data_IF_393797560423
#
_entry.id   IF_393797560423
#
_cell.length_a   1.000
_cell.length_b   1.000
_cell.length_c   1.000
_cell.angle_alpha   90.00
_cell.angle_beta   90.00
_cell.angle_gamma   90.00
#
_symmetry.space_group_name_H-M   'P 1'
#
loop_
_entity.id
_entity.type
_entity.pdbx_description
1 polymer ?
#
# COMPACT_ATOMS: atom_id res chain seq x y z
N UNK A 1 4.21 35.89 -7.66
CA UNK A 1 4.01 34.34 -6.91
C UNK A 1 2.48 33.85 -7.26
N UNK A 2 2.01 33.52 -8.02
CA UNK A 2 1.18 33.41 -8.85
C UNK A 2 0.77 32.34 -7.79
N UNK A 3 -0.80 33.08 -7.49
CA UNK A 3 -1.65 32.42 -6.15
C UNK A 3 -2.45 30.86 -7.05
N UNK A 4 -1.60 29.74 -6.94
CA UNK A 4 -1.84 28.28 -7.09
C UNK A 4 -3.54 28.47 -6.37
N UNK A 5 -4.03 27.94 -7.28
CA UNK A 5 -5.81 27.55 -6.54
C UNK A 5 -5.54 26.14 -5.89
N UNK A 6 -6.39 26.16 -4.65
CA UNK A 6 -6.73 25.12 -3.77
C UNK A 6 -7.36 23.51 -4.68
N UNK A 7 -8.00 24.21 -5.71
CA UNK A 7 -8.45 23.60 -6.94
C UNK A 7 -7.30 22.44 -7.84
N UNK A 8 -6.55 23.56 -8.45
CA UNK A 8 -4.92 22.96 -8.55
C UNK A 8 -4.05 22.03 -7.94
N UNK A 9 -4.07 22.71 -6.96
CA UNK A 9 -3.15 21.62 -6.28
C UNK A 9 -3.77 20.56 -5.82
N UNK A 10 -5.39 20.00 -5.78
CA UNK A 10 -5.95 18.84 -5.43
C UNK A 10 -5.52 17.85 -6.66
N UNK A 11 -6.12 18.63 -7.87
CA UNK A 11 -6.14 17.90 -9.36
C UNK A 11 -4.72 17.83 -9.63
N UNK A 12 -3.61 18.02 -9.20
CA UNK A 12 -2.12 18.13 -9.96
C UNK A 12 -1.79 16.76 -8.87
N UNK A 13 -2.03 16.75 -7.55
CA UNK A 13 -1.63 16.01 -6.66
C UNK A 13 -1.79 14.46 -6.80
N UNK A 14 -3.31 14.22 -7.32
CA UNK A 14 -4.21 13.35 -7.64
C UNK A 14 -3.70 12.96 -9.20
N UNK A 15 -3.38 13.66 -9.99
CA UNK A 15 -2.70 13.49 -11.32
C UNK A 15 -1.15 13.12 -11.64
N UNK A 16 -0.33 13.38 -10.23
CA UNK A 16 1.43 13.30 -10.05
C UNK A 16 1.34 11.74 -9.43
N UNK A 17 0.46 11.74 -8.47
CA UNK A 17 0.88 10.65 -7.91
C UNK A 17 1.04 8.95 -8.57
N UNK A 18 2.37 8.63 -8.73
CA UNK A 18 2.88 7.03 -8.86
C UNK A 18 2.63 6.32 -8.19
N UNK A 19 3.00 5.11 -8.77
CA UNK A 19 2.88 3.44 -8.03
C UNK A 19 4.98 3.45 -7.96
N UNK A 20 5.52 4.05 -6.93
CA UNK A 20 7.08 3.77 -6.84
C UNK A 20 7.84 3.00 -6.63
N UNK A 21 8.54 1.97 -6.58
CA UNK A 21 9.45 1.07 -6.68
C UNK A 21 10.68 0.87 -5.85
N UNK A 22 11.13 2.03 -5.77
CA UNK A 22 12.70 2.72 -5.77
C UNK A 22 12.60 3.65 -4.52
N UNK A 23 13.17 3.29 -3.32
CA UNK A 23 13.09 3.96 -2.00
C UNK A 23 14.32 4.06 -1.59
N UNK A 24 14.95 5.77 -0.68
CA UNK A 24 16.00 5.91 -0.16
C UNK A 24 15.28 5.20 1.16
N UNK A 25 17.04 4.76 1.40
CA UNK A 25 17.17 4.13 2.77
C UNK A 25 16.14 4.74 3.77
N UNK A 26 16.03 6.22 4.04
CA UNK A 26 15.53 6.40 4.96
C UNK A 26 14.39 5.79 5.16
N UNK A 27 13.92 5.71 6.54
CA UNK A 27 12.72 5.70 7.67
C UNK A 27 11.82 6.81 7.14
N UNK A 28 10.63 7.00 6.98
CA UNK A 28 9.32 7.64 6.90
C UNK A 28 9.54 7.76 8.31
N UNK A 29 9.77 9.68 8.85
CA UNK A 29 9.48 10.01 10.15
C UNK A 29 8.12 9.92 10.82
N UNK A 30 8.15 9.63 12.02
CA UNK A 30 6.93 9.74 12.42
C UNK A 30 5.87 10.59 12.74
N UNK A 31 7.02 12.14 12.26
CA UNK A 31 5.54 12.87 12.00
C UNK A 31 4.59 13.27 10.61
N UNK A 32 5.60 12.55 9.60
CA UNK A 32 5.18 12.11 8.36
C UNK A 32 4.02 11.09 8.23
N UNK A 33 4.52 9.60 9.16
CA UNK A 33 3.44 8.92 9.34
C UNK A 33 2.24 9.36 10.02
N UNK A 34 2.09 10.14 11.07
CA UNK A 34 0.63 10.86 11.90
C UNK A 34 0.38 11.40 10.89
N UNK A 35 0.47 12.73 10.07
CA UNK A 35 0.49 13.22 9.26
C UNK A 35 -1.09 12.34 7.84
N UNK A 36 0.08 11.35 7.48
CA UNK A 36 -0.65 10.22 6.97
C UNK A 36 -1.74 9.91 7.49
N UNK A 37 -1.42 9.27 8.50
CA UNK A 37 -2.82 8.07 8.83
C UNK A 37 -4.03 9.14 9.51
N UNK A 38 -3.42 10.33 9.94
CA UNK A 38 -4.56 11.51 10.24
C UNK A 38 -5.62 11.30 8.55
N UNK A 39 -4.61 11.84 7.68
CA UNK A 39 -5.44 11.70 6.38
C UNK A 39 -6.36 10.37 6.10
N UNK A 40 -5.72 9.14 5.82
CA UNK A 40 -6.00 8.17 6.30
C UNK A 40 -7.16 7.43 6.80
N UNK A 41 -7.69 8.08 8.22
CA UNK A 41 -9.03 7.30 9.29
C UNK A 41 -9.98 8.16 8.97
N UNK A 42 -9.73 9.23 8.17
CA UNK A 42 -10.95 10.51 7.27
C UNK A 42 -11.35 10.24 5.94
N UNK A 43 -11.24 8.74 5.39
CA UNK A 43 -11.66 7.93 4.53
C UNK A 43 -13.28 7.95 5.00
N UNK A 44 -14.48 8.11 4.13
CA UNK A 44 -15.73 7.59 3.92
C UNK A 44 -15.80 5.85 4.46
N UNK A 45 -16.75 5.44 5.08
CA UNK A 45 -16.95 3.85 5.20
C UNK A 45 -18.33 3.98 5.17
N UNK A 46 -18.50 2.83 5.37
CA UNK A 46 -20.23 2.85 5.22
C UNK A 46 -20.85 2.92 6.47
N UNK A 47 -21.74 3.41 6.71
CA UNK A 47 -22.26 4.01 8.19
C UNK A 47 -21.44 4.38 8.94
N UNK A 48 -20.52 4.57 8.96
CA UNK A 48 -19.50 5.13 9.93
C UNK A 48 -18.69 3.92 10.51
N UNK A 49 -18.66 3.15 10.09
CA UNK A 49 -17.78 1.44 10.42
C UNK A 49 -17.14 2.04 10.82
N UNK A 50 -16.00 2.21 9.38
CA UNK A 50 -14.38 2.54 9.72
C UNK A 50 -13.53 1.05 9.67
N UNK A 51 -13.86 0.23 8.82
CA UNK A 51 -14.61 -1.09 8.70
C UNK A 51 -12.84 -1.76 8.69
N UNK A 52 -11.50 -1.04 9.44
CA UNK A 52 -10.11 -1.18 8.90
C UNK A 52 -9.15 -1.39 10.55
N UNK A 53 -8.26 -2.39 10.56
CA UNK A 53 -7.60 -2.06 11.29
C UNK A 53 -5.88 -1.81 10.22
N UNK A 54 -5.01 -0.98 11.04
CA UNK A 54 -3.64 -1.27 10.36
C UNK A 54 -2.65 -1.42 11.47
N UNK A 55 -1.65 -1.74 10.75
CA UNK A 55 -0.30 -2.26 11.24
C UNK A 55 0.58 -1.49 10.53
N UNK A 56 1.50 -0.73 10.73
CA UNK A 56 2.75 0.21 10.29
C UNK A 56 4.02 -1.05 10.73
N UNK A 57 4.67 -1.05 9.70
CA UNK A 57 5.70 -2.01 10.26
C UNK A 57 7.15 -1.31 9.51
N UNK A 58 7.59 -0.99 10.23
CA UNK A 58 9.17 0.02 9.80
C UNK A 58 10.20 -1.40 10.63
N UNK A 59 9.95 -2.41 11.04
CA UNK A 59 10.83 -3.60 11.43
C UNK A 59 11.15 -4.42 10.50
N UNK A 60 12.83 -4.10 9.19
CA UNK A 60 13.24 -4.75 8.84
C UNK A 60 13.27 -6.53 8.30
N UNK A 61 13.76 -6.32 9.85
CA UNK A 61 14.07 -8.18 9.96
C UNK A 61 12.65 -8.77 9.60
N UNK A 62 11.39 -8.20 10.23
CA UNK A 62 10.54 -8.94 10.39
C UNK A 62 9.59 -8.73 8.41
N UNK A 63 9.85 -7.09 7.51
CA UNK A 63 9.53 -7.64 6.54
C UNK A 63 10.98 -8.66 5.65
N UNK A 64 11.96 -8.59 5.59
CA UNK A 64 12.88 -9.75 5.04
C UNK A 64 12.50 -10.98 5.33
N UNK A 65 12.02 -11.80 6.91
CA UNK A 65 11.78 -12.57 7.40
C UNK A 65 9.97 -12.71 6.17
N UNK A 66 9.15 -11.67 6.04
CA UNK A 66 7.96 -11.95 4.77
C UNK A 66 8.04 -12.12 3.80
N UNK A 67 9.18 -11.42 2.86
CA UNK A 67 10.36 -11.77 2.03
C UNK A 67 10.21 -13.05 1.27
N UNK A 68 11.58 -13.57 2.43
CA UNK A 68 11.84 -14.96 2.40
C UNK A 68 10.50 -16.27 2.20
N UNK A 69 9.57 -15.92 3.14
CA UNK A 69 8.61 -16.93 2.73
C UNK A 69 7.65 -16.47 1.77
N UNK A 70 7.78 -15.13 1.32
CA UNK A 70 7.08 -14.71 -0.17
C UNK A 70 7.74 -15.96 -1.19
N UNK A 71 8.68 -15.94 -1.41
CA UNK A 71 9.79 -16.44 -2.13
C UNK A 71 9.38 -17.70 -1.79
N UNK A 72 9.76 -18.38 -1.09
CA UNK A 72 9.49 -20.66 -0.57
C UNK A 72 8.13 -20.37 -0.99
N UNK A 73 7.36 -19.68 -0.29
CA UNK A 73 5.59 -19.82 -0.90
C UNK A 73 5.48 -19.88 -2.34
N UNK A 74 5.67 -18.72 -2.83
CA UNK A 74 5.78 -18.63 -4.58
C UNK A 74 6.25 -20.16 -5.55
N UNK A 75 7.53 -20.48 -4.86
CA UNK A 75 8.41 -21.78 -5.69
C UNK A 75 7.51 -22.75 -5.23
N UNK A 76 6.88 -23.08 -4.11
CA UNK A 76 6.08 -24.19 -3.94
C UNK A 76 4.56 -24.48 -4.66
N UNK A 77 4.09 -23.04 -4.69
CA UNK A 77 2.85 -23.25 -5.30
C UNK A 77 2.59 -23.29 -7.24
N UNK A 78 4.08 -22.71 -7.47
CA UNK A 78 4.18 -22.46 -9.19
C UNK A 78 5.40 -23.13 -9.27
N UNK A 79 5.50 -24.74 -9.23
CA UNK A 79 7.03 -24.93 -9.83
C UNK A 79 7.54 -24.72 -11.06
N UNK A 80 6.88 -25.03 -11.78
CA UNK A 80 6.41 -24.58 -13.18
C UNK A 80 7.24 -23.14 -14.05
N UNK A 81 6.99 -22.27 -13.45
CA UNK A 81 7.30 -21.21 -13.23
C UNK A 81 9.09 -20.74 -13.30
N UNK A 82 9.34 -19.91 -14.32
CA UNK A 82 10.81 -19.50 -13.79
C UNK A 82 10.70 -18.07 -12.68
N UNK A 83 11.60 -18.47 -11.49
CA UNK A 83 12.04 -17.28 -10.69
C UNK A 83 13.40 -16.94 -10.17
N UNK A 84 13.60 -16.92 -12.04
CA UNK A 84 15.09 -16.37 -11.57
C UNK A 84 15.14 -15.02 -11.28
N UNK A 85 14.55 -14.16 -11.55
CA UNK A 85 14.07 -12.74 -11.06
C UNK A 85 13.88 -13.13 -9.54
N UNK A 86 13.78 -13.65 -8.96
CA UNK A 86 13.13 -13.95 -7.43
C UNK A 86 14.51 -14.38 -6.27
N UNK A 87 15.45 -14.64 -7.59
CA UNK A 87 16.84 -15.02 -7.13
C UNK A 87 17.94 -14.16 -7.11
N UNK A 88 17.73 -12.74 -7.56
CA UNK A 88 17.99 -11.59 -7.40
C UNK A 88 18.17 -10.97 -6.24
N UNK A 89 19.51 -10.45 -5.97
CA UNK A 89 20.04 -10.26 -4.71
C UNK A 89 18.75 -9.41 -3.99
N UNK A 90 18.44 -8.49 -5.23
CA UNK A 90 17.99 -7.08 -4.46
C UNK A 90 16.08 -7.48 -4.55
N UNK A 91 15.66 -8.49 -4.95
CA UNK A 91 14.36 -8.89 -5.20
C UNK A 91 13.60 -8.80 -3.88
N UNK A 92 12.90 -7.74 -4.20
CA UNK A 92 12.06 -7.46 -2.48
C UNK A 92 10.18 -7.71 -3.11
N UNK A 93 9.51 -8.16 -2.72
CA UNK A 93 7.85 -7.94 -2.85
C UNK A 93 7.04 -7.25 -2.46
N UNK A 94 8.11 -6.31 -1.41
CA UNK A 94 7.94 -4.48 -1.30
C UNK A 94 8.39 -4.05 -1.55
N UNK A 95 9.56 -4.44 -2.80
CA UNK A 95 10.66 -3.46 -3.18
C UNK A 95 11.04 -2.58 -2.39
N UNK A 96 12.00 -3.13 -1.26
CA UNK A 96 12.73 -2.66 0.43
C UNK A 96 12.51 -1.45 0.31
N UNK A 97 11.19 -1.05 0.46
CA UNK A 97 10.66 -0.13 1.22
C UNK A 97 10.58 -0.32 2.23
N UNK A 98 11.25 0.95 2.84
CA UNK A 98 11.68 1.40 5.00
C UNK A 98 10.11 1.04 5.42
N UNK A 99 8.92 1.27 4.79
CA UNK A 99 8.38 1.30 5.39
C UNK A 99 6.86 0.30 4.98
N UNK A 100 6.21 -0.31 5.44
CA UNK A 100 5.05 -1.31 4.77
C UNK A 100 3.62 -1.10 5.85
N UNK A 101 2.75 -0.76 5.29
CA UNK A 101 1.40 -0.31 5.70
C UNK A 101 0.79 -1.72 5.48
N UNK A 102 0.54 -2.19 6.45
CA UNK A 102 -0.89 -3.71 6.36
C UNK A 102 -2.33 -3.29 6.78
N UNK A 103 -3.27 -3.66 6.04
CA UNK A 103 -4.36 -2.98 6.23
C UNK A 103 -5.33 -4.02 6.49
N UNK A 104 -5.92 -4.42 7.36
CA UNK A 104 -7.16 -5.83 7.35
C UNK A 104 -8.62 -5.30 7.40
N UNK A 105 -9.30 -5.74 6.90
CA UNK A 105 -10.80 -5.29 7.01
C UNK A 105 -11.63 -6.31 8.02
N UNK A 106 -12.55 -5.46 7.82
CA UNK A 106 -13.55 -6.53 8.86
C UNK A 106 -14.22 -7.90 8.22
N UNK A 107 -14.21 -8.92 8.90
CA UNK A 107 -14.70 -10.11 7.61
C UNK A 107 -16.47 -10.00 7.84
N UNK A 108 -17.16 -9.28 8.77
CA UNK A 108 -18.87 -9.28 9.01
C UNK A 108 -19.14 -8.07 8.34
N UNK A 109 -18.24 -7.23 7.04
CA UNK A 109 -19.28 -6.57 7.20
C UNK A 109 -18.69 -5.88 4.83
N UNK A 110 -19.90 -6.30 4.47
CA UNK A 110 -19.46 -6.84 2.70
C UNK A 110 -19.21 -5.13 1.90
N UNK A 111 -18.80 -4.60 2.70
CA UNK A 111 -18.41 -3.30 2.06
C UNK A 111 -16.76 -2.86 2.70
N UNK A 112 -16.75 -3.88 3.50
CA UNK A 112 -14.98 -3.76 4.12
C UNK A 112 -14.23 -3.20 3.26
N UNK A 113 -14.32 -3.88 1.92
CA UNK A 113 -13.25 -4.00 1.05
C UNK A 113 -13.09 -2.44 0.25
N UNK A 114 -14.22 -1.82 0.09
CA UNK A 114 -14.41 -0.53 -0.77
C UNK A 114 -13.84 0.38 0.36
N UNK A 115 -14.58 0.05 1.68
CA UNK A 115 -13.98 0.99 2.69
C UNK A 115 -12.30 1.00 3.28
N UNK A 116 -11.39 0.35 2.88
CA UNK A 116 -10.45 -0.45 2.87
C UNK A 116 -9.53 0.86 1.31
N UNK A 117 -10.73 0.18 0.30
CA UNK A 117 -9.89 0.87 -0.79
C UNK A 117 -9.95 2.40 -0.62
N UNK A 118 -10.63 3.24 0.06
CA UNK A 118 -10.80 4.51 -0.03
C UNK A 118 -10.23 4.98 1.07
N UNK A 119 -9.62 4.33 2.24
CA UNK A 119 -8.56 4.44 3.16
C UNK A 119 -7.17 4.74 2.75
N UNK A 120 -7.11 3.60 2.14
CA UNK A 120 -5.96 3.26 1.13
C UNK A 120 -5.62 4.63 0.47
N UNK A 121 -6.40 5.17 -0.56
CA UNK A 121 -6.22 6.26 -1.27
C UNK A 121 -6.17 7.29 -0.62
N UNK A 122 -6.64 7.82 0.55
CA UNK A 122 -6.10 9.04 1.73
C UNK A 122 -4.85 8.66 1.85
N UNK A 123 -4.07 7.75 2.04
CA UNK A 123 -3.06 7.28 2.37
C UNK A 123 -2.33 7.81 1.42
N UNK A 124 -1.99 6.84 -0.06
CA UNK A 124 -1.46 7.32 -1.56
C UNK A 124 -1.14 9.10 -1.55
N UNK A 125 -2.56 9.57 -1.53
CA UNK A 125 -2.65 10.87 -1.58
C UNK A 125 -1.95 11.82 -1.03
N UNK A 126 -2.15 11.49 0.63
CA UNK A 126 -1.39 12.62 1.40
C UNK A 126 0.36 12.39 1.26
N UNK A 127 0.59 11.04 1.24
CA UNK A 127 1.94 10.81 1.02
C UNK A 127 3.27 11.92 -0.38
N UNK A 128 1.67 11.72 -1.53
CA UNK A 128 2.49 11.73 -2.54
C UNK A 128 2.53 13.56 -2.44
N UNK A 129 1.75 14.05 -1.65
CA UNK A 129 1.79 15.69 -1.20
C UNK A 129 2.97 16.07 -0.41
N UNK A 130 3.65 14.97 0.38
CA UNK A 130 5.17 14.97 0.90
C UNK A 130 5.73 14.75 0.44
N UNK A 131 6.06 14.51 -1.16
CA UNK A 131 6.98 13.51 -2.06
C UNK A 131 7.25 11.98 -1.04
N UNK A 132 6.57 11.76 -0.59
CA UNK A 132 6.57 10.34 -0.35
C UNK A 132 6.22 9.70 -1.27
N UNK A 133 7.08 8.49 -2.03
CA UNK A 133 6.52 7.32 -2.64
C UNK A 133 5.74 6.46 -2.14
N UNK A 134 4.73 5.46 -2.46
CA UNK A 134 3.99 4.42 -2.21
C UNK A 134 3.53 3.66 -3.70
N UNK A 135 3.77 2.46 -3.06
CA UNK A 135 2.82 1.40 -3.97
C UNK A 135 2.19 0.46 -3.48
N UNK A 136 1.03 -0.14 -3.76
CA UNK A 136 0.19 -1.12 -3.31
C UNK A 136 0.05 -2.29 -3.71
N UNK A 137 0.17 -3.55 -2.57
CA UNK A 137 1.05 -4.48 -2.50
C UNK A 137 0.13 -5.54 -2.90
N UNK A 138 -0.73 -6.28 -3.63
CA UNK A 138 -1.29 -7.02 -3.86
C UNK A 138 -0.87 -8.44 -3.60
N UNK A 139 0.74 -8.85 -3.69
CA UNK A 139 1.43 -9.82 -3.58
C UNK A 139 1.32 -10.83 -2.07
N UNK A 140 1.81 -9.44 -1.37
CA UNK A 140 2.28 -10.13 -0.19
C UNK A 140 1.61 -10.63 1.18
N UNK A 141 -0.22 -9.43 0.81
CA UNK A 141 -1.08 -10.04 1.64
C UNK A 141 -1.62 -11.49 1.32
N UNK A 142 -1.97 -11.82 -0.34
CA UNK A 142 -2.15 -13.07 -0.68
C UNK A 142 -1.32 -14.01 0.08
N UNK A 143 0.11 -14.11 -0.08
CA UNK A 143 1.06 -15.08 0.58
C UNK A 143 0.94 -15.11 2.01
N UNK A 144 0.62 -14.07 2.94
CA UNK A 144 0.69 -13.83 4.34
C UNK A 144 -0.54 -14.62 4.72
N UNK A 145 -1.76 -14.85 4.03
CA UNK A 145 -2.91 -15.30 4.95
C UNK A 145 -2.73 -16.48 4.97
N UNK A 146 -1.89 -17.43 3.94
CA UNK A 146 -1.62 -18.70 3.96
C UNK A 146 -0.06 -18.80 5.12
N UNK A 147 0.00 -18.16 5.67
CA UNK A 147 1.32 -18.13 6.56
C UNK A 147 0.76 -17.56 7.55
N UNK A 148 0.18 -18.57 8.78
CA UNK A 148 -0.20 -18.30 9.81
C UNK A 148 0.91 -17.20 11.00
N UNK A 149 1.83 -18.02 10.71
CA UNK A 149 2.92 -17.60 11.78
C UNK A 149 2.89 -15.90 11.48
N UNK A 150 3.92 -16.05 10.40
CA UNK A 150 3.76 -14.76 9.74
C UNK A 150 2.66 -13.52 10.02
N UNK A 151 1.59 -14.06 9.50
CA UNK A 151 0.40 -12.89 9.68
C UNK A 151 0.26 -12.71 10.95
N UNK A 152 0.36 -13.85 12.15
CA UNK A 152 -0.17 -13.36 13.36
C UNK A 152 0.69 -12.36 13.81
N UNK A 153 2.34 -12.25 13.71
CA UNK A 153 2.95 -10.88 14.24
C UNK A 153 2.62 -9.78 13.74
N UNK A 154 1.34 -9.69 13.10
CA UNK A 154 0.45 -8.21 12.80
C UNK A 154 -0.61 -7.62 13.78
N UNK A 155 -0.59 -8.89 14.35
CA UNK A 155 -1.62 -8.85 15.83
C UNK A 155 -2.63 -8.10 15.40
N UNK A 156 -3.13 -8.78 14.02
CA UNK A 156 -4.95 -8.04 13.92
C UNK A 156 -5.51 -8.91 14.47
N UNK A 157 -6.46 -8.35 14.92
CA UNK A 157 -8.15 -9.43 15.68
C UNK A 157 -9.10 -10.02 14.91
N UNK A 158 -9.27 -11.47 15.25
CA UNK A 158 -10.01 -12.67 14.67
C UNK A 158 -10.83 -12.48 13.95
N UNK A 159 -11.38 -11.25 14.39
CA UNK A 159 -12.73 -10.56 13.48
C UNK A 159 -12.05 -9.92 12.08
N UNK A 160 -11.09 -9.42 11.91
CA UNK A 160 -10.50 -8.52 10.74
C UNK A 160 -9.60 -10.38 10.04
N UNK A 161 -9.30 -9.77 8.75
CA UNK A 161 -8.78 -10.44 7.64
C UNK A 161 -7.58 -9.27 6.96
N UNK A 162 -6.47 -9.89 6.65
CA UNK A 162 -5.65 -8.89 6.27
C UNK A 162 -5.58 -9.08 4.60
N UNK A 163 -5.99 -7.87 3.64
CA UNK A 163 -6.20 -7.43 2.63
C UNK A 163 -5.63 -6.68 1.54
N UNK A 164 -4.77 -5.74 2.28
CA UNK A 164 -3.88 -4.35 1.04
C UNK A 164 -2.64 -4.51 1.96
N UNK A 165 -1.64 -4.24 1.87
CA UNK A 165 -0.47 -3.73 2.05
C UNK A 165 -0.08 -2.29 0.92
N UNK A 166 0.40 -1.41 1.54
CA UNK A 166 1.27 -0.06 1.13
C UNK A 166 3.11 -0.41 1.31
N UNK A 167 3.48 -0.50 -0.03
CA UNK A 167 5.30 0.04 0.45
C UNK A 167 5.02 1.97 0.54
N UNK A 168 5.74 2.08 1.13
CA UNK A 168 6.19 3.53 1.64
C UNK A 168 7.15 4.27 1.82
N UNK A 169 8.16 5.13 1.11
CA UNK A 169 9.42 5.51 1.65
C UNK A 169 9.41 6.49 0.64
N UNK A 170 11.24 7.79 1.12
CA UNK A 170 11.43 8.66 0.60
C UNK A 170 11.68 8.07 -0.72
N UNK A 171 10.98 8.84 -2.18
CA UNK A 171 11.31 9.02 -3.68
C UNK A 171 12.33 8.43 -3.72
N UNK A 172 12.98 7.64 -4.43
CA UNK A 172 14.24 7.05 -5.35
C UNK A 172 13.99 6.96 -6.92
N UNK A 173 12.78 7.00 -6.91
CA UNK A 173 12.32 7.27 -8.53
C UNK A 173 11.10 8.31 -8.50
N UNK A 174 11.46 8.73 -9.65
CA UNK A 174 9.98 9.50 -10.20
C UNK A 174 9.18 9.00 -11.88
N UNK A 175 8.60 7.70 -11.97
CA UNK A 175 7.72 7.33 -13.15
C UNK A 175 7.05 7.89 -13.86
N UNK A 176 6.93 7.94 -15.16
CA UNK A 176 6.07 8.28 -15.96
C UNK A 176 4.55 7.96 -16.19
N UNK A 177 4.03 8.99 -15.74
CA UNK A 177 2.28 8.26 -16.32
C UNK A 177 2.02 7.36 -17.41
N UNK A 178 1.32 5.89 -17.00
CA UNK A 178 1.11 5.07 -18.23
C UNK A 178 -0.34 6.11 -18.68
N UNK A 179 -0.80 5.65 -19.65
CA UNK A 179 -2.03 5.91 -20.37
C UNK A 179 -3.28 5.37 -19.70
N UNK A 180 -4.18 6.22 -19.56
CA UNK A 180 -5.38 6.16 -19.32
C UNK A 180 -6.57 6.31 -20.32
N UNK A 181 -7.62 5.27 -20.13
CA UNK A 181 -8.56 5.07 -20.98
C UNK A 181 -9.93 5.58 -20.43
N UNK A 182 -9.85 7.10 -21.07
CA UNK A 182 -11.36 7.92 -20.94
C UNK A 182 -12.51 7.84 -21.59
N UNK A 183 -12.24 6.78 -22.49
CA UNK A 183 -13.70 5.83 -23.18
C UNK A 183 -13.97 5.21 -22.70
N UNK A 184 -13.83 4.24 -21.22
CA UNK A 184 -14.65 4.02 -20.25
C UNK A 184 -15.70 4.28 -19.49
N UNK A 185 -15.68 6.22 -19.71
CA UNK A 185 -16.19 6.88 -19.05
C UNK A 185 -17.46 7.31 -19.95
N UNK A 186 -18.74 7.06 -19.26
CA UNK A 186 -19.65 7.52 -20.44
C UNK A 186 -20.92 8.36 -19.59
N UNK A 187 -21.24 9.36 -20.32
CA UNK A 187 -22.19 10.46 -19.63
C UNK A 187 -24.00 10.07 -20.41
N UNK A 188 -24.67 9.69 -19.32
CA UNK A 188 -25.81 9.41 -19.45
C UNK A 188 -26.78 10.41 -19.65
N UNK A 189 -27.36 11.25 -20.35
CA UNK A 189 -27.82 13.01 -20.11
C UNK A 189 -29.53 12.22 -19.88
#
# INVERSE_FOLDING_TARGET
>A
MDNVSKEEIVIENILNRRSVRSYKEKQVTQEHLDKIMRCAINAPSAMNKQSWQVRVVQNQELLKRMNQGFIAYSKKNNPEKDFSSFLEPDFSIYHNAPTVIFIARTKDNSMSEIDCGLFVQNILLSAESMDIGTCVLGGLPRYLVEDKELVSLLDFPDTHELTIAVAMGYKNEYPEAKPRDIEKVQYIK
#
